data_IF_946413475897
#
_entry.id   IF_946413475897
#
_cell.length_a   1.000
_cell.length_b   1.000
_cell.length_c   1.000
_cell.angle_alpha   90.00
_cell.angle_beta   90.00
_cell.angle_gamma   90.00
#
_symmetry.space_group_name_H-M   'P 1'
#
loop_
_entity.id
_entity.type
_entity.pdbx_description
1 polymer ?
#
# COMPACT_ATOMS: atom_id res chain seq x y z
N UNK A 1 -47.22 13.79 -15.88
CA UNK A 1 -46.41 13.22 -16.03
C UNK A 1 -44.69 13.11 -15.52
N UNK A 2 -44.31 12.07 -15.31
CA UNK A 2 -43.56 11.71 -13.75
C UNK A 2 -42.58 12.56 -14.15
N UNK A 3 -41.87 12.39 -12.61
CA UNK A 3 -40.97 13.22 -12.27
C UNK A 3 -39.73 12.19 -11.88
N UNK A 4 -38.89 12.69 -12.66
CA UNK A 4 -37.70 11.72 -13.14
C UNK A 4 -36.70 12.18 -11.71
N UNK A 5 -36.61 11.78 -10.74
CA UNK A 5 -35.45 12.20 -9.86
C UNK A 5 -34.63 10.90 -9.77
N UNK A 6 -33.54 10.97 -10.10
CA UNK A 6 -32.74 9.63 -10.32
C UNK A 6 -32.08 9.56 -9.16
N UNK A 7 -32.37 8.61 -8.34
CA UNK A 7 -31.80 8.09 -7.17
C UNK A 7 -30.76 7.79 -7.20
N UNK A 8 -29.55 9.18 -6.87
CA UNK A 8 -27.86 8.50 -6.92
C UNK A 8 -28.07 7.27 -6.11
N UNK A 9 -27.52 6.06 -6.90
CA UNK A 9 -27.07 5.23 -5.83
C UNK A 9 -26.06 5.53 -4.83
N UNK A 10 -26.16 5.59 -3.51
CA UNK A 10 -25.00 6.15 -2.55
C UNK A 10 -23.75 4.42 -2.77
N UNK A 11 -23.25 4.37 -3.26
CA UNK A 11 -22.21 2.98 -3.72
C UNK A 11 -20.95 3.36 -2.21
N UNK A 12 -21.71 2.94 -0.89
CA UNK A 12 -21.29 3.22 0.17
C UNK A 12 -19.97 1.75 -0.14
N UNK A 13 -18.94 2.61 -0.10
CA UNK A 13 -17.98 1.88 -0.29
C UNK A 13 -17.70 1.66 2.00
N UNK A 14 -17.79 0.48 2.25
CA UNK A 14 -18.14 0.33 3.96
C UNK A 14 -15.77 0.84 3.91
N UNK A 15 -15.90 1.96 4.76
CA UNK A 15 -14.45 2.17 4.88
C UNK A 15 -14.28 1.95 6.40
N UNK A 16 -13.77 0.92 6.83
CA UNK A 16 -13.33 -0.32 7.73
C UNK A 16 -12.41 0.50 8.61
N UNK A 17 -12.23 1.32 9.50
CA UNK A 17 -10.69 1.65 10.27
C UNK A 17 -10.64 0.06 10.63
N UNK A 18 -9.10 0.42 10.21
CA UNK A 18 -8.07 -0.91 10.89
C UNK A 18 -6.92 -0.40 11.45
N UNK A 19 -6.46 -1.17 12.23
CA UNK A 19 -5.27 -0.57 12.89
C UNK A 19 -4.44 -1.94 11.67
N UNK A 20 -3.47 -1.55 11.10
CA UNK A 20 -2.09 -1.61 10.38
C UNK A 20 -1.42 -3.15 11.23
N UNK A 21 -1.01 -3.08 12.56
CA UNK A 21 -0.80 -4.26 13.06
C UNK A 21 -1.61 -5.07 12.69
N UNK A 22 -2.96 -5.52 12.95
CA UNK A 22 -4.15 -6.33 12.36
C UNK A 22 -3.96 -6.71 10.61
N UNK A 23 -3.16 -6.14 9.83
CA UNK A 23 -2.83 -6.32 8.85
C UNK A 23 -1.54 -7.39 8.60
N UNK A 24 -1.23 -7.32 9.46
CA UNK A 24 0.05 -7.88 9.84
C UNK A 24 0.35 -9.16 10.35
N UNK A 25 -0.66 -10.33 9.68
CA UNK A 25 -0.63 -11.41 9.83
C UNK A 25 0.30 -12.28 10.43
N UNK A 26 0.70 -13.18 11.25
CA UNK A 26 1.99 -14.37 10.87
C UNK A 26 1.79 -15.36 10.47
N UNK A 27 1.95 -15.21 9.15
CA UNK A 27 1.70 -15.94 8.17
C UNK A 27 2.75 -16.42 7.29
N UNK A 28 4.65 -16.14 7.87
CA UNK A 28 5.27 -16.73 7.29
C UNK A 28 5.81 -15.65 6.32
N UNK A 29 4.95 -14.30 5.56
CA UNK A 29 5.19 -14.20 5.07
C UNK A 29 6.25 -12.46 5.26
N UNK A 30 7.14 -12.07 4.31
CA UNK A 30 7.71 -10.74 4.56
C UNK A 30 6.34 -9.87 3.89
N UNK A 31 6.10 -8.83 5.28
CA UNK A 31 5.51 -7.73 5.05
C UNK A 31 6.10 -6.07 3.85
N UNK A 32 5.64 -6.01 3.52
CA UNK A 32 5.95 -5.05 2.43
C UNK A 32 5.20 -3.65 2.29
N UNK A 33 5.30 -2.84 3.47
CA UNK A 33 4.50 -1.27 4.01
C UNK A 33 5.12 -0.30 2.75
N UNK A 34 4.12 -0.06 1.88
CA UNK A 34 3.95 1.32 0.75
C UNK A 34 3.33 2.13 1.28
N UNK A 35 4.29 3.57 2.19
CA UNK A 35 3.64 4.77 2.23
C UNK A 35 4.02 5.99 1.39
N UNK A 36 2.71 5.81 0.20
CA UNK A 36 2.64 6.13 -1.19
C UNK A 36 2.68 7.87 -1.10
N UNK A 37 2.45 8.78 -0.32
CA UNK A 37 1.91 10.16 0.21
C UNK A 37 0.80 10.47 -0.21
N UNK A 38 1.05 11.26 -0.44
CA UNK A 38 -0.61 12.05 -0.68
C UNK A 38 -0.92 11.72 -2.23
N UNK A 39 -1.90 10.67 -2.61
CA UNK A 39 -2.23 10.32 -4.45
C UNK A 39 -3.16 11.41 -4.77
N UNK A 40 -3.82 12.05 -4.31
CA UNK A 40 -4.01 13.64 -4.60
C UNK A 40 -3.85 14.46 -5.58
N UNK A 41 -2.33 14.00 -5.16
CA UNK A 41 -1.26 14.96 -6.03
C UNK A 41 -0.77 14.47 -6.76
N UNK A 42 -0.74 14.85 -8.30
CA UNK A 42 -0.05 14.03 -9.58
C UNK A 42 1.31 13.61 -9.31
N UNK A 43 2.58 14.52 -8.24
CA UNK A 43 3.36 14.12 -8.61
C UNK A 43 3.98 13.12 -7.32
N UNK A 44 2.81 12.84 -6.50
CA UNK A 44 3.23 11.51 -5.61
C UNK A 44 2.60 10.39 -6.06
N UNK A 45 1.51 10.26 -6.86
CA UNK A 45 1.08 9.60 -8.06
C UNK A 45 1.91 9.16 -8.74
N UNK A 46 2.59 10.11 -9.17
CA UNK A 46 3.89 9.82 -10.56
C UNK A 46 4.90 8.85 -10.04
N UNK A 47 5.28 9.24 -8.29
CA UNK A 47 5.96 8.16 -7.85
C UNK A 47 5.67 6.77 -7.44
N UNK A 48 4.50 6.52 -7.16
CA UNK A 48 3.77 5.72 -7.04
C UNK A 48 3.74 4.85 -8.24
N UNK A 49 3.31 5.35 -9.42
CA UNK A 49 3.24 4.55 -10.60
C UNK A 49 4.76 4.23 -11.09
N UNK A 50 5.46 4.94 -11.10
CA UNK A 50 6.87 4.82 -10.94
C UNK A 50 7.80 3.17 -10.53
N UNK A 51 7.59 3.64 -9.08
CA UNK A 51 7.70 2.72 -8.10
C UNK A 51 6.95 1.16 -8.50
N UNK A 52 5.46 1.16 -9.00
CA UNK A 52 5.69 -0.06 -9.23
C UNK A 52 5.71 -0.35 -10.73
N UNK A 53 5.64 0.15 -11.59
CA UNK A 53 6.82 -0.32 -12.93
C UNK A 53 7.76 -0.90 -12.93
N UNK A 54 9.16 -0.14 -11.20
CA UNK A 54 9.86 -1.00 -11.37
C UNK A 54 10.32 -2.00 -10.21
N UNK A 55 9.09 -2.23 -9.43
CA UNK A 55 8.52 -3.07 -8.79
C UNK A 55 8.15 -4.62 -9.47
N UNK A 56 7.83 -4.23 -10.77
CA UNK A 56 7.18 -5.44 -11.92
C UNK A 56 8.12 -5.88 -12.39
N UNK A 57 9.38 -5.59 -12.67
CA UNK A 57 10.35 -6.30 -13.88
C UNK A 57 10.73 -7.25 -12.96
N UNK A 58 11.09 -8.60 -14.02
CA UNK A 58 12.01 -9.57 -13.33
C UNK A 58 12.77 -9.55 -12.89
N UNK A 59 13.46 -9.07 -12.45
CA UNK A 59 14.86 -8.84 -11.62
C UNK A 59 14.50 -8.28 -10.18
N UNK A 60 13.58 -7.86 -10.20
CA UNK A 60 13.35 -7.22 -9.08
C UNK A 60 12.98 -8.87 -8.01
N UNK A 61 13.37 -8.14 -6.62
CA UNK A 61 13.02 -9.00 -5.70
C UNK A 61 11.71 -9.54 -5.12
N UNK A 62 10.67 -8.85 -5.97
CA UNK A 62 9.45 -9.41 -5.44
C UNK A 62 9.11 -10.31 -6.61
N UNK A 63 9.41 -10.14 -7.97
CA UNK A 63 8.78 -11.29 -8.71
C UNK A 63 9.88 -12.32 -9.32
N UNK A 64 11.21 -12.28 -8.43
CA UNK A 64 12.44 -13.05 -8.51
C UNK A 64 12.02 -14.14 -7.59
N UNK A 65 11.62 -13.16 -5.82
CA UNK A 65 11.34 -14.58 -4.88
C UNK A 65 10.11 -14.67 -4.77
N UNK A 66 9.09 -14.09 -5.37
CA UNK A 66 7.68 -13.59 -4.51
C UNK A 66 6.96 -14.94 -5.18
N UNK A 67 7.00 -15.81 -6.22
CA UNK A 67 6.33 -16.69 -6.58
C UNK A 67 6.85 -17.83 -6.32
N UNK A 68 5.98 -18.60 -5.87
CA UNK A 68 5.99 -20.38 -5.64
C UNK A 68 5.70 -20.70 -6.90
N UNK A 69 5.97 -22.17 -7.03
CA UNK A 69 5.53 -23.01 -8.29
C UNK A 69 4.45 -22.36 -9.11
N UNK A 70 3.51 -22.22 -7.99
CA UNK A 70 2.11 -22.05 -8.58
C UNK A 70 1.34 -20.99 -8.61
N UNK A 71 2.21 -20.19 -8.69
CA UNK A 71 2.41 -18.63 -9.02
C UNK A 71 1.57 -17.68 -7.96
N UNK A 72 1.34 -18.25 -7.18
CA UNK A 72 1.08 -17.29 -5.98
C UNK A 72 1.90 -16.58 -5.23
N UNK A 73 1.42 -15.26 -4.45
CA UNK A 73 2.63 -14.59 -3.92
C UNK A 73 2.80 -15.51 -2.50
N UNK A 74 4.33 -16.14 -2.14
CA UNK A 74 4.33 -16.80 -0.93
C UNK A 74 5.31 -16.39 0.01
N UNK A 75 6.18 -15.13 -0.87
CA UNK A 75 6.90 -14.76 0.10
C UNK A 75 6.78 -13.28 0.68
N UNK A 76 5.85 -12.63 -0.15
CA UNK A 76 5.66 -11.08 -0.18
C UNK A 76 4.24 -10.75 0.49
N UNK A 77 3.82 -9.97 1.24
CA UNK A 77 2.54 -9.44 1.14
C UNK A 77 2.59 -7.73 1.12
N UNK A 78 2.37 -7.14 0.02
CA UNK A 78 2.65 -5.68 -0.45
C UNK A 78 0.98 -5.31 0.17
N UNK A 79 1.45 -3.96 1.08
CA UNK A 79 0.45 -3.10 1.41
C UNK A 79 0.76 -1.86 0.94
N UNK A 80 0.15 -0.66 0.26
CA UNK A 80 -0.03 0.23 0.09
C UNK A 80 -1.07 1.40 0.88
N UNK A 81 -0.28 2.46 1.30
CA UNK A 81 -1.09 3.35 1.81
C UNK A 81 -1.18 4.88 1.32
N UNK A 82 -2.10 5.56 1.47
CA UNK A 82 -2.17 6.88 1.08
C UNK A 82 -2.51 7.63 1.99
N UNK A 83 -1.96 9.01 2.27
CA UNK A 83 -2.30 9.88 3.44
C UNK A 83 -3.14 11.21 2.70
N UNK A 84 -3.89 10.80 1.27
CA UNK A 84 -4.54 11.19 0.86
C UNK A 84 -6.18 11.47 1.56
N UNK A 85 -7.15 12.02 1.56
CA UNK A 85 -8.06 12.11 2.06
C UNK A 85 -9.32 11.32 0.85
N UNK A 86 -9.96 10.36 1.79
CA UNK A 86 -11.48 9.79 1.19
C UNK A 86 -11.91 10.23 -0.22
N UNK A 87 -12.76 11.47 -0.20
CA UNK A 87 -13.28 12.01 -1.20
C UNK A 87 -12.07 12.76 -1.81
N UNK A 88 -10.96 12.71 -1.87
CA UNK A 88 -9.90 13.19 -2.67
C UNK A 88 -8.94 12.18 -3.89
N UNK A 89 -9.20 10.60 -3.42
CA UNK A 89 -8.81 9.67 -4.00
C UNK A 89 -9.71 8.65 -4.12
N UNK A 90 -9.64 8.07 -5.84
CA UNK A 90 -9.88 7.15 -6.04
C UNK A 90 -8.90 5.87 -5.47
N UNK A 91 -9.71 4.32 -5.93
CA UNK A 91 -9.40 3.10 -6.00
C UNK A 91 -8.09 2.99 -7.51
N UNK A 92 -9.02 3.33 -8.16
CA UNK A 92 -7.91 3.35 -9.49
C UNK A 92 -6.53 4.17 -9.39
N UNK A 93 -6.32 4.99 -8.49
CA UNK A 93 -5.51 5.92 -8.84
C UNK A 93 -4.34 5.06 -8.08
N UNK A 94 -4.46 3.88 -7.54
CA UNK A 94 -3.10 2.99 -6.94
C UNK A 94 -3.12 1.98 -8.80
N UNK A 95 -1.44 2.01 -8.83
CA UNK A 95 -1.19 1.31 -10.00
C UNK A 95 -1.67 -0.28 -10.13
N UNK A 96 -2.01 -0.84 -10.97
CA UNK A 96 -2.94 -2.59 -10.66
C UNK A 96 -1.55 -3.48 -10.09
N UNK A 97 -0.45 -3.00 -9.63
CA UNK A 97 0.41 -4.06 -9.15
C UNK A 97 0.16 -3.65 -7.36
N UNK A 98 -0.04 -2.64 -6.84
CA UNK A 98 -0.60 -2.21 -5.68
C UNK A 98 -1.93 -3.03 -5.19
N UNK A 99 -2.98 -3.15 -6.48
CA UNK A 99 -4.47 -3.50 -6.31
C UNK A 99 -5.01 -4.94 -6.50
N UNK A 100 -4.61 -6.01 -5.96
CA UNK A 100 -4.43 -7.42 -6.49
C UNK A 100 -5.92 -7.54 -5.60
N UNK A 101 -6.05 -7.01 -4.86
CA UNK A 101 -7.65 -6.67 -3.89
C UNK A 101 -7.68 -6.00 -3.05
N UNK A 102 -8.91 -5.49 -2.82
CA UNK A 102 -9.17 -4.30 -2.34
C UNK A 102 -8.47 -4.15 -0.55
N UNK A 103 -8.16 -5.17 -0.16
CA UNK A 103 -7.38 -5.11 1.28
C UNK A 103 -6.17 -4.67 1.32
N UNK A 104 -5.36 -4.11 -0.28
CA UNK A 104 -3.98 -4.02 0.06
C UNK A 104 -3.57 -2.84 -0.02
N UNK A 105 -4.70 -1.88 -0.14
CA UNK A 105 -4.46 -0.14 -0.48
C UNK A 105 -5.52 0.14 0.19
N UNK A 106 -4.75 1.55 1.43
CA UNK A 106 -5.70 1.75 2.58
C UNK A 106 -5.55 3.72 2.37
N UNK A 107 -6.25 4.20 3.60
CA UNK A 107 -5.79 5.51 3.07
C UNK A 107 -5.95 5.41 4.48
N UNK A 108 -5.06 6.78 5.40
CA UNK A 108 -4.47 7.50 6.24
C UNK A 108 -5.65 8.52 6.46
N UNK A 109 -7.24 8.04 6.24
CA UNK A 109 -7.81 9.11 6.62
C UNK A 109 -8.66 8.87 7.77
N UNK A 110 -9.36 9.78 8.49
CA UNK A 110 -10.82 9.40 9.73
C UNK A 110 -12.14 8.51 8.69
N UNK A 111 -12.64 7.99 9.96
CA UNK A 111 -13.94 7.54 9.33
C UNK A 111 -14.98 8.96 8.98
N UNK A 112 -15.66 8.64 8.28
CA UNK A 112 -17.14 9.89 7.34
C UNK A 112 -17.59 10.34 8.40
N UNK A 113 -17.27 10.68 10.01
CA UNK A 113 -18.06 11.50 11.16
C UNK A 113 -16.57 12.19 11.64
N UNK A 114 -15.34 11.73 11.50
CA UNK A 114 -14.07 12.15 11.77
C UNK A 114 -13.67 11.77 13.67
N UNK A 115 -14.36 10.62 14.22
CA UNK A 115 -14.55 10.10 15.14
C UNK A 115 -13.41 9.38 15.24
N UNK A 116 -12.66 8.50 13.93
CA UNK A 116 -11.56 7.14 14.71
C UNK A 116 -10.81 6.77 13.50
N UNK A 117 -10.01 6.42 13.33
CA UNK A 117 -9.12 6.81 12.19
C UNK A 117 -7.82 7.79 12.07
N UNK A 118 -7.20 7.07 10.32
CA UNK A 118 -6.08 8.34 10.22
C UNK A 118 -4.72 8.75 11.62
N UNK A 119 -4.11 9.01 10.76
CA UNK A 119 -2.45 9.47 11.76
C UNK A 119 -1.63 8.39 11.74
N UNK A 120 -2.11 7.46 10.90
CA UNK A 120 -0.69 6.89 10.72
C UNK A 120 0.80 7.29 10.31
N UNK A 121 0.29 8.44 9.49
CA UNK A 121 2.00 8.57 8.78
C UNK A 121 2.33 9.29 10.22
N UNK A 122 1.94 10.56 10.35
CA UNK A 122 2.43 11.13 11.82
C UNK A 122 2.74 10.54 13.16
N UNK A 123 2.14 9.48 13.10
CA UNK A 123 2.32 8.02 13.99
C UNK A 123 3.91 7.72 13.75
N UNK A 124 4.14 7.12 13.12
CA UNK A 124 5.28 6.39 12.07
C UNK A 124 6.85 7.69 12.33
N UNK A 125 5.90 8.79 12.27
CA UNK A 125 6.93 9.61 11.75
C UNK A 125 7.63 10.08 10.45
N UNK A 126 6.51 9.27 9.42
CA UNK A 126 6.40 10.00 7.88
C UNK A 126 5.71 10.82 7.24
N UNK A 127 6.59 11.61 6.53
CA UNK A 127 6.33 12.57 5.81
C UNK A 127 5.11 12.25 4.57
N UNK A 128 4.08 13.00 4.84
CA UNK A 128 3.24 12.52 3.68
C UNK A 128 3.16 12.48 2.22
N UNK A 129 4.76 13.36 1.85
CA UNK A 129 4.94 13.44 0.74
C UNK A 129 6.33 12.81 -0.02
N UNK A 130 7.03 12.27 1.28
CA UNK A 130 8.07 11.97 0.96
C UNK A 130 8.29 10.14 0.71
N UNK A 131 7.02 9.77 1.70
CA UNK A 131 6.42 8.51 1.88
C UNK A 131 7.94 7.59 1.98
N UNK A 132 7.61 6.60 2.37
CA UNK A 132 8.35 4.99 2.90
C UNK A 132 8.38 3.99 2.44
N UNK A 133 9.27 2.88 1.81
CA UNK A 133 9.02 1.50 1.94
C UNK A 133 9.42 1.24 3.38
N UNK A 134 8.58 0.17 4.25
CA UNK A 134 9.05 -0.32 5.17
C UNK A 134 8.92 -1.94 5.01
N UNK A 135 9.85 -2.68 5.19
CA UNK A 135 9.87 -4.07 5.16
C UNK A 135 10.00 -4.67 6.71
N UNK A 136 8.41 -5.23 7.13
CA UNK A 136 8.34 -5.95 8.40
C UNK A 136 9.22 -7.38 8.07
N UNK A 137 9.48 -8.30 8.96
CA UNK A 137 9.96 -9.92 8.88
C UNK A 137 8.71 -10.67 9.18
N UNK A 138 8.58 -11.71 9.19
CA UNK A 138 7.58 -12.77 9.41
C UNK A 138 7.29 -12.78 10.57
N UNK A 139 8.27 -12.49 11.36
CA UNK A 139 8.56 -12.37 13.36
C UNK A 139 7.59 -10.97 13.83
N UNK A 140 7.22 -9.86 13.14
CA UNK A 140 6.97 -8.95 12.99
C UNK A 140 7.95 -7.76 13.51
N UNK A 141 9.13 -8.02 13.38
CA UNK A 141 10.11 -7.17 13.29
C UNK A 141 10.64 -6.08 12.27
N UNK A 142 10.66 -4.87 12.04
CA UNK A 142 11.02 -3.92 11.46
C UNK A 142 12.39 -4.40 10.87
N UNK A 143 12.64 -4.77 9.50
CA UNK A 143 13.73 -5.60 9.30
C UNK A 143 14.94 -4.45 8.51
N UNK A 144 13.68 -3.38 7.41
CA UNK A 144 14.40 -2.40 6.84
C UNK A 144 13.43 -1.56 6.46
N UNK A 145 13.89 -0.28 6.14
CA UNK A 145 13.20 1.46 5.65
C UNK A 145 14.01 1.93 4.81
N UNK A 146 13.36 1.75 3.53
CA UNK A 146 13.81 2.75 2.67
C UNK A 146 13.15 3.79 1.97
N UNK A 147 13.43 4.83 1.51
CA UNK A 147 12.73 6.20 0.47
C UNK A 147 12.08 4.85 -0.90
N UNK A 148 11.48 5.88 -1.59
CA UNK A 148 10.07 4.68 -2.46
C UNK A 148 11.12 4.97 -4.06
N UNK A 149 12.33 5.48 -3.73
CA UNK A 149 13.30 5.75 -5.15
C UNK A 149 14.15 4.14 -4.37
N UNK A 150 13.79 3.92 -3.52
CA UNK A 150 15.13 2.83 -2.25
C UNK A 150 14.63 1.22 -3.23
N UNK A 151 14.47 1.05 -4.31
CA UNK A 151 14.19 -0.50 -4.99
C UNK A 151 15.97 -1.19 -4.86
N UNK A 152 16.67 -0.52 -5.26
CA UNK A 152 18.10 -1.27 -5.27
C UNK A 152 18.56 -1.51 -3.96
N UNK A 153 18.17 -0.91 -2.62
CA UNK A 153 18.42 -1.43 -1.38
C UNK A 153 17.59 -2.65 -1.17
N UNK A 154 16.00 -2.36 -1.01
CA UNK A 154 15.44 -3.93 -0.93
C UNK A 154 15.61 -4.92 -2.35
N UNK A 155 16.35 -5.29 -3.53
CA UNK A 155 17.10 -5.77 -3.88
C UNK A 155 18.03 -6.61 -3.25
N UNK A 156 19.19 -5.65 -2.81
CA UNK A 156 19.90 -5.88 -1.70
C UNK A 156 19.79 -6.58 -0.95
N UNK A 157 18.76 -6.01 0.36
CA UNK A 157 18.54 -6.75 1.03
C UNK A 157 18.31 -7.74 0.54
N UNK A 158 16.93 -8.46 0.11
CA UNK A 158 16.22 -9.68 -0.16
C UNK A 158 17.54 -10.67 -0.51
N UNK A 159 18.46 -10.35 -1.54
CA UNK A 159 19.19 -11.37 -2.15
C UNK A 159 20.46 -11.78 -0.99
N UNK A 160 20.46 -10.72 -0.34
CA UNK A 160 21.52 -11.23 0.99
C UNK A 160 21.13 -12.72 1.97
N UNK A 161 19.93 -12.99 1.82
CA UNK A 161 19.47 -13.87 2.39
C UNK A 161 18.66 -14.70 1.62
N UNK A 162 17.68 -14.45 0.95
CA UNK A 162 16.67 -15.43 -0.27
C UNK A 162 17.43 -15.75 -1.09
N UNK A 163 16.92 -17.30 -1.40
CA UNK A 163 17.25 -18.11 -2.82
C UNK A 163 16.46 -18.57 -3.82
#
# INVERSE_FOLDING_TARGET
MHDGADEHKEVEIVSYVVEIQDLLHADTRFKILVFAGDLAIEADKAKLHALAEELDKSENFVRRFGRGETGKWKVFDVLCFSSAKQDKVDYLYFPPFFRPHYSKVLLDDCDLHGRSGGGGYAKYGIDEHVGAIVVVRPDGYVGMVAPLDGVKELNSYFESFLI
#
